data_IF_174432502050
#
_entry.id   IF_174432502050
#
_cell.length_a   1.000
_cell.length_b   1.000
_cell.length_c   1.000
_cell.angle_alpha   90.00
_cell.angle_beta   90.00
_cell.angle_gamma   90.00
#
_symmetry.space_group_name_H-M   'P 1'
#
loop_
_entity.id
_entity.type
_entity.pdbx_description
1 polymer ?
#
# COMPACT_ATOMS: atom_id res chain seq x y z
N UNK A 1 -4.91 -8.78 21.59
CA UNK A 1 -4.11 -8.92 21.00
C UNK A 1 -5.26 -9.33 19.93
N UNK A 2 -4.59 -8.80 18.64
CA UNK A 2 -6.13 -9.02 17.00
C UNK A 2 -4.94 -9.74 16.17
N UNK A 3 -6.13 -10.25 15.39
CA UNK A 3 -5.37 -11.07 14.77
C UNK A 3 -6.57 -11.28 13.07
N UNK A 4 -6.30 -11.55 11.66
CA UNK A 4 -6.92 -11.62 11.00
C UNK A 4 -6.25 -12.83 9.60
N UNK A 5 -7.33 -13.26 8.87
CA UNK A 5 -6.42 -13.84 7.36
C UNK A 5 -6.39 -12.71 6.64
N UNK A 6 -5.11 -13.22 6.06
CA UNK A 6 -4.97 -11.88 4.55
C UNK A 6 -5.56 -12.68 3.80
N UNK A 7 -6.53 -11.91 3.04
CA UNK A 7 -7.03 -12.42 1.71
C UNK A 7 -7.25 -11.15 0.77
N UNK A 8 -6.32 -11.81 0.04
CA UNK A 8 -5.72 -11.09 -1.13
C UNK A 8 -6.97 -10.92 -2.61
N UNK A 9 -8.05 -10.70 -2.06
CA UNK A 9 -9.34 -10.03 -3.40
C UNK A 9 -8.84 -9.32 -4.07
N UNK A 10 -9.21 -8.65 -5.00
CA UNK A 10 -9.08 -7.99 -6.04
C UNK A 10 -9.03 -6.64 -5.49
N UNK A 11 -8.45 -5.69 -5.40
CA UNK A 11 -8.75 -3.58 -5.07
C UNK A 11 -8.01 -3.53 -3.38
N UNK A 12 -7.67 -3.08 -3.49
CA UNK A 12 -7.71 -2.45 -1.67
C UNK A 12 -8.63 -2.63 -0.54
N UNK A 13 -8.45 -3.85 0.64
CA UNK A 13 -8.96 -3.90 1.47
C UNK A 13 -8.44 -3.62 3.07
N UNK A 14 -9.09 -3.34 3.80
CA UNK A 14 -7.91 -3.01 5.31
C UNK A 14 -8.58 -3.79 5.78
N UNK A 15 -7.65 -4.78 6.51
CA UNK A 15 -7.85 -5.91 6.76
C UNK A 15 -7.52 -5.71 8.88
N UNK A 16 -6.87 -5.16 9.10
CA UNK A 16 -7.10 -4.98 11.15
C UNK A 16 -6.28 -4.02 11.48
N UNK A 17 -7.00 -3.25 12.41
CA UNK A 17 -6.28 -1.85 12.60
C UNK A 17 -6.71 -1.81 14.42
N UNK A 18 -5.68 -0.63 14.91
CA UNK A 18 -5.80 -0.27 16.44
C UNK A 18 -5.82 1.86 15.90
N UNK A 19 -5.59 2.07 16.98
CA UNK A 19 -5.77 4.07 17.11
C UNK A 19 -4.80 3.99 16.57
N UNK A 20 -3.86 3.05 16.25
CA UNK A 20 -1.88 3.52 16.35
C UNK A 20 -1.53 2.79 14.88
N UNK A 21 -2.18 1.54 13.88
CA UNK A 21 -1.60 1.34 13.35
C UNK A 21 -2.96 0.66 12.39
N UNK A 22 -2.69 0.45 10.96
CA UNK A 22 -3.04 -0.76 10.32
C UNK A 22 -3.20 -1.11 9.45
N UNK A 23 -3.59 -2.14 8.21
CA UNK A 23 -3.01 -3.06 7.93
C UNK A 23 -3.95 -3.68 6.99
N UNK A 24 -3.45 -3.43 5.23
CA UNK A 24 -4.22 -3.41 4.33
C UNK A 24 -3.62 -3.95 2.84
N UNK A 25 -4.32 -5.22 2.48
CA UNK A 25 -3.89 -5.89 1.28
C UNK A 25 -4.13 -4.46 0.12
N UNK A 26 -3.45 -5.01 -0.96
CA UNK A 26 -3.75 -4.10 -2.02
C UNK A 26 -3.34 -5.29 -3.19
N UNK A 27 -4.07 -5.85 -3.85
CA UNK A 27 -4.01 -6.88 -5.30
C UNK A 27 -3.86 -5.52 -6.46
N UNK A 28 -3.34 -5.58 -7.43
CA UNK A 28 -3.10 -4.50 -8.64
C UNK A 28 -2.94 -5.85 -9.90
N UNK A 29 -4.32 -5.38 -10.63
CA UNK A 29 -4.02 -6.32 -11.93
C UNK A 29 -3.18 -5.84 -12.72
N UNK A 30 -2.13 -6.75 -13.63
CA UNK A 30 -1.74 -6.45 -14.75
C UNK A 30 -2.14 -5.50 -15.62
N UNK A 31 -0.59 -4.46 -15.69
CA UNK A 31 -0.72 -3.26 -16.15
C UNK A 31 -1.42 -1.88 -15.47
N UNK A 32 -1.79 -2.49 -14.17
CA UNK A 32 -2.77 -1.21 -13.41
C UNK A 32 -1.31 -0.89 -12.62
N UNK A 33 -2.20 0.25 -12.36
CA UNK A 33 -0.90 0.77 -10.94
C UNK A 33 -2.28 1.34 -10.06
N UNK A 34 -1.56 1.71 -8.29
CA UNK A 34 -2.26 2.52 -7.78
C UNK A 34 -1.45 3.51 -7.42
N UNK A 35 -2.13 4.91 -6.65
CA UNK A 35 -1.35 6.31 -6.95
C UNK A 35 -0.91 6.96 -8.03
N UNK A 36 -0.14 7.61 -8.16
CA UNK A 36 0.00 8.72 -8.96
C UNK A 36 1.33 9.58 -8.66
N UNK A 37 1.81 10.45 -9.29
CA UNK A 37 2.71 10.95 -9.05
C UNK A 37 2.50 12.21 -7.83
N UNK A 38 1.15 12.60 -7.81
CA UNK A 38 0.83 13.43 -6.83
C UNK A 38 0.39 12.92 -5.43
N UNK A 39 -0.21 11.65 -5.60
CA UNK A 39 0.01 10.87 -4.60
C UNK A 39 0.27 10.87 -3.30
N UNK A 40 0.12 10.96 -2.07
CA UNK A 40 1.06 10.92 -0.89
C UNK A 40 -0.08 11.04 0.42
N UNK A 41 0.73 10.19 1.51
CA UNK A 41 -0.23 10.18 2.70
C UNK A 41 0.34 11.44 3.41
N UNK A 42 -0.34 12.33 3.89
CA UNK A 42 0.01 13.14 4.86
C UNK A 42 0.68 13.23 6.18
N UNK A 43 0.03 11.99 6.70
CA UNK A 43 -0.44 11.42 8.30
C UNK A 43 0.54 10.43 8.27
N UNK A 44 0.96 9.74 7.64
CA UNK A 44 0.91 8.23 8.00
C UNK A 44 2.07 7.63 7.00
N UNK A 45 3.62 7.41 7.46
CA UNK A 45 4.19 6.06 7.03
C UNK A 45 3.32 4.85 6.42
N UNK A 46 3.70 4.51 5.40
CA UNK A 46 3.15 3.20 4.31
C UNK A 46 4.74 2.16 4.59
N UNK A 47 4.54 1.16 5.27
CA UNK A 47 5.04 0.28 5.09
C UNK A 47 4.70 -0.61 3.93
N UNK A 48 4.96 -1.62 3.05
CA UNK A 48 4.87 -2.18 1.82
C UNK A 48 5.32 -3.51 1.64
N UNK A 49 5.07 -4.52 2.18
CA UNK A 49 5.54 -5.46 1.38
C UNK A 49 4.89 -6.42 0.04
N UNK A 50 5.78 -6.86 -0.84
CA UNK A 50 5.00 -7.76 -1.39
C UNK A 50 5.30 -9.27 -1.49
N UNK A 51 4.02 -9.52 -1.59
CA UNK A 51 3.53 -11.13 -1.06
C UNK A 51 4.06 -12.03 -2.82
N UNK A 52 3.60 -11.44 -3.48
CA UNK A 52 3.44 -12.38 -5.09
C UNK A 52 3.44 -11.07 -6.12
N UNK A 53 4.57 -11.15 -7.55
CA UNK A 53 4.31 -10.97 -8.11
C UNK A 53 5.57 -9.99 -8.61
N UNK A 54 5.08 -9.14 -9.47
CA UNK A 54 6.12 -8.25 -10.11
C UNK A 54 5.87 -6.57 -10.40
N UNK A 55 6.95 -5.78 -9.72
CA UNK A 55 6.26 -4.28 -9.91
C UNK A 55 7.01 -3.63 -9.78
N UNK A 56 7.17 -2.66 -9.62
CA UNK A 56 7.69 -1.27 -9.46
C UNK A 56 7.00 -0.10 -8.44
N UNK A 57 7.90 0.53 -8.05
CA UNK A 57 7.51 1.70 -7.21
C UNK A 57 8.26 2.90 -7.84
N UNK A 58 7.31 3.63 -8.02
CA UNK A 58 8.24 5.11 -8.69
C UNK A 58 7.45 6.05 -7.13
N UNK A 59 8.77 6.48 -6.62
CA UNK A 59 8.76 7.71 -4.99
C UNK A 59 9.10 8.58 -5.15
N UNK A 60 8.87 9.52 -5.49
CA UNK A 60 9.42 11.33 -5.54
C UNK A 60 10.19 11.27 -7.20
N UNK A 61 9.20 10.84 -7.95
CA UNK A 61 10.01 10.58 -9.15
C UNK A 61 10.81 9.53 -9.61
N UNK A 62 11.33 9.01 -8.51
CA UNK A 62 12.25 7.48 -8.97
C UNK A 62 11.83 6.33 -8.42
N UNK A 63 11.96 5.76 -9.56
CA UNK A 63 11.96 4.15 -9.93
C UNK A 63 12.66 2.94 -9.09
N UNK A 64 11.52 2.35 -8.46
CA UNK A 64 12.40 0.87 -7.79
C UNK A 64 11.45 -0.11 -8.02
N UNK A 65 12.39 -1.67 -8.59
CA UNK A 65 12.06 -2.96 -9.02
C UNK A 65 10.95 -3.23 -7.72
N UNK A 66 10.33 -3.82 -7.93
CA UNK A 66 9.60 -4.70 -6.83
C UNK A 66 9.15 -5.98 -7.43
N UNK A 67 9.49 -6.97 -6.32
CA UNK A 67 9.41 -8.54 -6.46
C UNK A 67 8.86 -9.39 -5.19
N UNK A 68 8.40 -10.48 -5.21
CA UNK A 68 8.42 -11.04 -4.28
C UNK A 68 9.06 -11.05 -2.71
N UNK A 69 8.81 -10.51 -1.67
CA UNK A 69 9.75 -10.17 -0.81
C UNK A 69 9.90 -9.18 -0.57
N UNK A 70 9.91 -8.04 -1.22
CA UNK A 70 10.35 -6.54 -1.02
C UNK A 70 9.48 -6.20 -0.15
N UNK A 71 10.47 -5.00 0.79
CA UNK A 71 10.09 -4.11 1.58
C UNK A 71 10.67 -2.95 1.43
N UNK A 72 9.56 -1.96 1.04
CA UNK A 72 9.57 -0.40 1.02
C UNK A 72 9.00 0.12 2.34
N UNK A 73 9.63 1.11 2.44
CA UNK A 73 8.91 2.34 3.48
C UNK A 73 8.94 3.81 2.46
N UNK A 74 7.27 4.02 2.33
CA UNK A 74 7.31 5.36 1.66
C UNK A 74 6.97 6.20 3.05
N UNK A 75 7.43 7.20 3.45
CA UNK A 75 7.45 7.87 4.47
C UNK A 75 6.44 9.08 3.88
N UNK A 76 5.88 9.58 5.30
CA UNK A 76 5.03 10.73 5.15
C UNK A 76 5.16 11.63 3.94
N UNK A 77 4.18 12.42 3.00
CA UNK A 77 4.90 12.97 2.40
C UNK A 77 5.66 12.45 0.95
N UNK A 78 5.96 11.40 0.99
CA UNK A 78 6.41 11.03 -0.42
C UNK A 78 5.07 10.57 -1.07
N UNK A 79 5.32 11.63 -2.39
CA UNK A 79 4.61 11.16 -3.45
C UNK A 79 5.04 9.76 -4.30
N UNK A 80 4.04 8.52 -4.29
CA UNK A 80 4.04 7.31 -5.20
C UNK A 80 2.67 7.09 -5.76
N UNK A 81 3.48 5.73 -6.36
CA UNK A 81 2.35 4.86 -7.08
C UNK A 81 3.28 3.61 -7.61
N UNK A 82 2.15 2.99 -7.27
CA UNK A 82 3.10 1.33 -7.59
C UNK A 82 2.09 0.86 -8.62
N UNK A 83 3.25 0.42 -8.92
CA UNK A 83 2.67 -0.06 -10.84
C UNK A 83 2.50 -2.19 -10.97
N UNK A 84 2.15 -2.49 -11.60
CA UNK A 84 2.04 -4.09 -11.81
C UNK A 84 2.65 -4.31 -13.06
N UNK A 85 4.32 -4.60 -13.46
CA UNK A 85 4.71 -4.26 -14.32
C UNK A 85 5.00 -6.17 -14.80
N UNK A 86 4.53 -7.36 -14.38
CA UNK A 86 4.32 -8.42 -14.64
C UNK A 86 2.59 -9.02 -15.16
N UNK A 87 2.89 -9.99 -15.13
CA UNK A 87 1.81 -10.99 -16.18
C UNK A 87 0.36 -11.47 -15.08
N UNK A 88 0.98 -11.41 -13.89
CA UNK A 88 -0.06 -11.89 -12.91
C UNK A 88 -0.17 -10.79 -11.65
N UNK A 89 -1.30 -10.92 -11.00
CA UNK A 89 -1.68 -9.88 -9.60
C UNK A 89 -0.26 -9.61 -8.87
N UNK A 90 -0.18 -8.73 -8.66
CA UNK A 90 0.44 -7.71 -7.57
C UNK A 90 -0.01 -8.06 -6.45
N UNK A 91 0.42 -8.84 -5.57
CA UNK A 91 -0.53 -8.69 -4.41
C UNK A 91 0.41 -8.44 -2.76
N UNK A 92 0.38 -7.30 -2.70
CA UNK A 92 1.03 -6.32 -1.50
C UNK A 92 0.01 -6.29 0.07
N UNK A 93 0.90 -6.47 0.87
CA UNK A 93 0.39 -6.29 2.38
C UNK A 93 1.02 -4.53 2.61
N UNK A 94 0.04 -3.68 2.97
CA UNK A 94 0.46 -2.77 3.34
C UNK A 94 0.37 -1.90 5.31
N UNK A 95 1.19 -1.58 5.56
CA UNK A 95 0.78 -0.99 7.49
C UNK A 95 0.90 0.11 6.83
N UNK A 96 -0.18 1.05 7.92
CA UNK A 96 0.18 2.59 7.82
C UNK A 96 0.39 3.21 9.13
N UNK A 97 1.04 3.68 9.05
CA UNK A 97 1.08 4.26 11.41
C UNK A 97 1.27 5.66 10.73
N UNK A 98 0.47 6.14 11.54
CA UNK A 98 -1.09 6.29 11.82
C UNK A 98 -1.57 5.71 10.81
N UNK A 99 -3.27 4.93 11.25
CA UNK A 99 -3.93 4.76 10.07
C UNK A 99 -3.94 5.78 9.26
N UNK A 100 -4.39 5.53 7.57
CA UNK A 100 -5.10 6.12 6.87
C UNK A 100 -5.77 6.44 6.23
N UNK A 101 -6.97 5.10 6.10
CA UNK A 101 -7.86 4.58 5.94
C UNK A 101 -9.43 4.75 6.83
N UNK A 102 -10.40 4.67 6.69
CA UNK A 102 -11.45 3.93 7.27
C UNK A 102 -11.94 2.76 7.32
N UNK A 103 -12.50 2.27 8.11
CA UNK A 103 -12.56 0.57 8.03
C UNK A 103 -13.17 0.03 6.92
N UNK A 104 -14.04 1.44 5.85
CA UNK A 104 -14.36 1.30 4.38
C UNK A 104 -13.77 1.09 3.54
N UNK A 105 -12.60 2.00 4.02
CA UNK A 105 -11.35 1.97 2.61
C UNK A 105 -11.19 3.71 2.66
N UNK A 106 -11.91 4.51 3.12
CA UNK A 106 -11.56 5.94 2.24
C UNK A 106 -10.60 6.31 3.41
N UNK A 107 -9.95 7.38 2.61
CA UNK A 107 -8.80 8.08 2.85
C UNK A 107 -9.73 9.10 4.01
N UNK A 108 -8.86 8.68 5.18
CA UNK A 108 -8.98 9.86 6.24
C UNK A 108 -8.00 10.80 6.34
N UNK A 109 -8.86 12.48 6.67
CA UNK A 109 -8.03 13.84 6.56
C UNK A 109 -6.43 13.79 6.34
N UNK A 110 -6.03 14.42 5.93
CA UNK A 110 -4.42 15.10 5.74
C UNK A 110 -4.10 15.17 7.57
N UNK A 111 -2.90 14.22 7.44
CA UNK A 111 -2.30 13.93 8.73
C UNK A 111 -2.98 12.78 9.58
N UNK A 112 -3.76 11.91 9.47
CA UNK A 112 -4.56 10.94 9.80
C UNK A 112 -5.20 11.27 10.90
N UNK A 113 -5.92 12.58 11.10
CA UNK A 113 -5.62 13.16 12.69
C UNK A 113 -6.97 12.95 12.49
#
# INVERSE_FOLDING_TARGET
MRRAPLRFGKGFKVSIRNARSQAATMVIAPGDCEGGPDNHHRGSDQWLYVSSGTGAAIVNGKRYRLGAGSLILIERGDNHEIRNTGRTPLRTLSQYVPPAYTSGGDELPAGGK
#
